data_IF_950212907761
#
_entry.id   IF_950212907761
#
_cell.length_a   1.000
_cell.length_b   1.000
_cell.length_c   1.000
_cell.angle_alpha   90.00
_cell.angle_beta   90.00
_cell.angle_gamma   90.00
#
_symmetry.space_group_name_H-M   'P 1'
#
loop_
_entity.id
_entity.type
_entity.pdbx_description
1 polymer ?
#
# COMPACT_ATOMS: atom_id res chain seq x y z
N UNK A 1 23.34 -9.78 -4.56
CA UNK A 1 23.29 -8.74 -3.68
C UNK A 1 22.39 -9.23 -2.29
N UNK A 2 22.76 -9.52 -1.00
CA UNK A 2 21.69 -10.09 -0.04
C UNK A 2 21.23 -8.64 0.47
N UNK A 3 19.36 -8.99 0.16
CA UNK A 3 18.38 -8.46 0.45
C UNK A 3 18.48 -8.22 2.06
N UNK A 4 18.91 -6.88 2.73
CA UNK A 4 18.78 -6.22 3.92
C UNK A 4 17.64 -6.16 4.38
N UNK A 5 16.54 -6.85 4.97
CA UNK A 5 15.04 -6.62 5.36
C UNK A 5 15.05 -5.33 5.74
N UNK A 6 14.38 -4.86 4.84
CA UNK A 6 14.01 -3.79 4.59
C UNK A 6 12.48 -3.63 5.35
N UNK A 7 12.09 -3.08 6.49
CA UNK A 7 11.27 -2.72 7.50
C UNK A 7 10.59 -2.21 6.75
N UNK A 8 9.01 -2.29 5.79
CA UNK A 8 8.87 -1.48 5.33
C UNK A 8 8.04 -0.48 6.43
N UNK A 9 7.70 0.68 6.15
CA UNK A 9 6.89 1.74 6.94
C UNK A 9 7.88 1.86 8.37
N UNK A 10 8.73 1.52 8.66
CA UNK A 10 9.59 1.00 10.01
C UNK A 10 10.72 1.74 9.46
N UNK A 11 11.57 2.98 10.21
CA UNK A 11 12.94 3.08 10.59
C UNK A 11 13.28 3.57 11.49
N UNK A 12 14.72 2.96 11.60
CA UNK A 12 15.84 3.41 12.88
C UNK A 12 15.50 4.43 13.04
N UNK A 13 15.58 5.36 13.93
CA UNK A 13 16.81 6.65 14.20
C UNK A 13 17.78 6.18 15.49
N UNK A 14 18.75 6.37 15.19
CA UNK A 14 19.92 6.31 16.05
C UNK A 14 21.00 7.73 15.89
N UNK A 15 20.17 8.69 16.84
CA UNK A 15 20.87 9.77 17.20
C UNK A 15 21.62 10.00 18.65
N UNK A 16 22.05 10.77 19.03
CA UNK A 16 22.51 11.46 20.27
C UNK A 16 21.74 10.94 21.29
N UNK A 17 20.30 11.79 21.15
CA UNK A 17 19.49 11.85 22.43
C UNK A 17 18.59 10.63 22.25
N UNK A 18 18.04 10.51 20.88
CA UNK A 18 16.76 10.03 20.31
C UNK A 18 17.15 8.58 19.80
N UNK A 19 17.07 7.41 20.66
CA UNK A 19 17.12 6.45 19.80
C UNK A 19 15.41 5.20 20.14
N UNK A 20 14.87 4.66 18.53
CA UNK A 20 13.54 4.57 18.78
C UNK A 20 13.23 3.62 17.18
N UNK A 21 12.40 3.39 17.20
CA UNK A 21 11.45 3.07 15.65
C UNK A 21 10.34 4.03 15.45
N UNK A 22 10.52 4.64 14.16
CA UNK A 22 9.84 5.26 13.72
C UNK A 22 8.74 4.88 12.32
N UNK A 23 7.47 4.68 13.45
CA UNK A 23 6.72 3.74 12.20
C UNK A 23 6.05 5.15 11.45
N UNK A 24 5.90 4.52 9.86
CA UNK A 24 5.09 5.90 8.73
C UNK A 24 3.97 5.09 8.38
N UNK A 25 3.02 4.79 8.30
CA UNK A 25 1.98 4.08 7.67
C UNK A 25 1.24 5.37 6.50
N UNK A 26 1.45 5.29 5.28
CA UNK A 26 0.58 5.87 3.88
C UNK A 26 -0.55 5.35 3.56
N UNK A 27 -1.45 5.31 3.37
CA UNK A 27 -2.34 4.64 2.43
C UNK A 27 -3.63 5.80 1.94
N UNK A 28 -3.55 5.90 0.41
CA UNK A 28 -4.54 6.60 -0.14
C UNK A 28 -4.07 8.28 0.93
N UNK A 29 -4.80 9.01 1.42
CA UNK A 29 -5.08 10.24 1.90
C UNK A 29 -4.89 10.16 3.40
N UNK A 30 -4.98 8.67 3.81
CA UNK A 30 -4.49 8.61 5.67
C UNK A 30 -3.32 8.30 5.63
N UNK A 31 -2.71 9.04 6.84
CA UNK A 31 -1.06 9.07 7.05
C UNK A 31 -1.04 8.90 8.56
N UNK A 32 -0.56 7.91 9.11
CA UNK A 32 -0.33 7.46 10.52
C UNK A 32 1.48 7.28 11.11
N UNK A 33 1.64 8.34 11.92
CA UNK A 33 3.11 8.45 12.29
C UNK A 33 3.28 7.81 13.69
N UNK A 34 3.97 7.02 14.31
CA UNK A 34 4.05 6.61 15.94
C UNK A 34 5.87 6.76 15.91
N UNK A 35 6.20 7.15 16.89
CA UNK A 35 7.88 6.93 17.41
C UNK A 35 8.15 6.00 18.70
N UNK A 36 8.47 4.91 18.70
CA UNK A 36 8.59 3.98 19.45
C UNK A 36 10.28 3.82 20.04
N UNK A 37 10.47 4.71 21.44
CA UNK A 37 11.89 4.81 21.99
C UNK A 37 12.12 3.75 22.72
N UNK A 38 13.32 3.00 22.80
CA UNK A 38 14.13 2.19 22.96
C UNK A 38 13.86 2.37 24.39
N UNK A 39 14.25 2.92 25.41
CA UNK A 39 14.00 3.70 27.10
C UNK A 39 12.79 3.16 27.24
N UNK A 40 11.56 3.68 26.64
CA UNK A 40 10.15 3.52 26.87
C UNK A 40 9.47 2.06 26.82
N UNK A 41 10.25 1.01 25.54
CA UNK A 41 10.19 -0.21 25.82
C UNK A 41 11.27 -0.87 25.96
N UNK A 42 12.08 -0.38 26.89
CA UNK A 42 13.42 -1.35 27.81
C UNK A 42 14.44 -1.27 26.56
N UNK A 43 14.44 -1.79 24.90
CA UNK A 43 15.41 -1.93 24.42
C UNK A 43 14.89 -1.91 22.77
N UNK A 44 15.78 -1.48 22.15
CA UNK A 44 15.89 -1.63 20.39
C UNK A 44 15.21 -2.89 20.29
N UNK A 45 15.49 -4.43 20.83
CA UNK A 45 14.12 -5.27 20.30
C UNK A 45 12.63 -5.14 20.33
N UNK A 46 12.60 -4.89 21.60
CA UNK A 46 11.33 -4.90 22.17
C UNK A 46 10.95 -3.33 22.02
N UNK A 47 11.48 -2.78 21.34
CA UNK A 47 10.65 -1.44 20.46
C UNK A 47 11.15 -1.45 19.27
N UNK A 48 11.35 -2.30 18.67
CA UNK A 48 11.03 -3.01 17.57
C UNK A 48 9.57 -3.60 17.24
N UNK A 49 9.40 -4.94 18.26
CA UNK A 49 8.59 -5.09 18.38
C UNK A 49 6.85 -4.81 18.34
N UNK A 50 7.28 -3.45 19.56
CA UNK A 50 5.82 -2.64 19.34
C UNK A 50 5.89 -2.07 18.17
N UNK A 51 6.66 -1.39 17.53
CA UNK A 51 6.70 -0.75 15.97
C UNK A 51 5.74 -1.69 14.78
N UNK A 52 6.25 -3.27 14.75
CA UNK A 52 5.77 -3.93 13.93
C UNK A 52 4.30 -3.70 14.59
N UNK A 53 4.30 -4.29 15.81
CA UNK A 53 2.66 -4.22 16.29
C UNK A 53 1.50 -3.52 15.72
N UNK A 54 2.19 -2.30 16.04
CA UNK A 54 1.35 -0.79 15.60
C UNK A 54 1.51 -0.57 14.06
N UNK A 55 2.39 -1.44 13.44
CA UNK A 55 2.14 -1.10 11.60
C UNK A 55 0.92 -1.93 11.43
N UNK A 56 1.24 -2.83 11.71
CA UNK A 56 0.39 -4.35 11.29
C UNK A 56 -1.27 -4.07 11.70
N UNK A 57 -1.86 -3.30 12.74
CA UNK A 57 -2.63 -3.08 13.18
C UNK A 57 -3.71 -1.82 12.80
N UNK A 58 -2.36 -0.67 12.46
CA UNK A 58 -2.82 0.36 11.79
C UNK A 58 -3.22 0.24 9.84
N UNK A 59 -2.07 -0.87 9.83
CA UNK A 59 -2.57 -1.11 8.28
C UNK A 59 -3.57 -1.92 7.91
N UNK A 60 -3.93 -3.46 8.54
CA UNK A 60 -5.00 -3.56 9.34
C UNK A 60 -6.53 -2.79 8.50
N UNK A 61 -6.49 -1.76 9.91
CA UNK A 61 -7.65 -0.55 10.16
C UNK A 61 -7.56 0.06 8.78
N UNK A 62 -6.91 0.27 8.16
CA UNK A 62 -6.76 0.94 7.07
C UNK A 62 -7.28 0.54 5.46
N UNK A 63 -7.32 -0.50 5.70
CA UNK A 63 -7.61 -1.96 4.33
C UNK A 63 -5.81 -1.90 3.51
N UNK A 64 -5.09 -1.43 4.51
CA UNK A 64 -3.68 -1.41 3.47
C UNK A 64 -3.15 -3.06 3.51
N UNK A 65 -2.59 -3.44 2.01
CA UNK A 65 -2.32 -4.68 2.20
C UNK A 65 -0.72 -4.84 2.67
N UNK A 66 -0.77 -5.78 3.27
CA UNK A 66 1.17 -5.89 4.05
C UNK A 66 2.05 -6.74 2.49
N UNK A 67 3.06 -5.98 2.31
CA UNK A 67 3.37 -6.16 1.07
C UNK A 67 4.90 -5.68 1.07
N UNK A 68 5.98 -6.43 1.07
CA UNK A 68 7.13 -5.53 0.87
C UNK A 68 7.30 -4.39 -0.43
N UNK A 69 6.50 -4.55 -1.95
CA UNK A 69 6.28 -3.50 -2.38
C UNK A 69 5.85 -2.67 -2.24
N UNK A 70 6.33 -1.83 -3.27
CA UNK A 70 5.42 0.02 -3.00
C UNK A 70 4.34 0.04 -3.55
N UNK A 71 3.25 0.16 -2.54
CA UNK A 71 1.62 0.33 -2.79
C UNK A 71 1.63 1.97 -3.22
N UNK A 72 1.49 2.23 -4.54
CA UNK A 72 1.26 3.65 -4.28
C UNK A 72 -0.20 4.03 -4.84
N UNK A 73 -1.55 4.62 -4.34
CA UNK A 73 -2.98 4.53 -4.35
C UNK A 73 -3.23 5.94 -5.36
N UNK A 74 -3.21 6.87 -4.42
CA UNK A 74 -3.00 8.42 -5.69
C UNK A 74 -1.79 8.56 -6.32
N UNK A 75 -2.44 9.40 -7.51
CA UNK A 75 -1.47 10.95 -8.14
C UNK A 75 -2.31 11.72 -8.99
N UNK A 76 -1.87 12.75 -8.23
CA UNK A 76 -2.46 14.13 -8.47
C UNK A 76 -2.33 14.48 -10.15
N UNK A 77 -1.10 13.79 -11.10
CA UNK A 77 -1.22 14.27 -12.45
C UNK A 77 -2.73 13.32 -12.67
N UNK A 78 -3.14 12.36 -12.62
CA UNK A 78 -4.36 11.35 -13.23
C UNK A 78 -5.55 12.30 -12.37
N UNK A 79 -6.28 11.98 -13.65
CA UNK A 79 -7.42 13.28 -13.68
C UNK A 79 -8.35 12.36 -12.62
N UNK A 80 -8.23 10.82 -12.55
CA UNK A 80 -9.13 10.28 -11.33
C UNK A 80 -8.97 10.28 -10.08
N UNK A 81 -7.34 10.68 -9.88
CA UNK A 81 -7.03 11.03 -8.92
C UNK A 81 -5.89 9.57 -8.23
N UNK A 82 -6.66 8.07 -8.53
CA UNK A 82 -6.16 6.81 -8.33
C UNK A 82 -5.01 6.72 -9.62
N UNK A 83 -3.99 6.24 -9.05
CA UNK A 83 -3.05 5.19 -9.66
C UNK A 83 -3.34 4.09 -10.82
N UNK A 84 -3.31 4.13 -12.04
CA UNK A 84 -3.76 2.95 -12.47
C UNK A 84 -5.42 2.91 -12.97
N UNK A 85 -6.01 3.92 -12.53
CA UNK A 85 -7.94 3.97 -13.68
C UNK A 85 -7.52 5.08 -14.00
N UNK A 86 -7.98 5.08 -15.11
CA UNK A 86 -8.18 6.47 -16.06
C UNK A 86 -9.32 6.06 -16.89
N UNK A 87 -10.06 7.85 -16.92
CA UNK A 87 -11.05 7.72 -17.98
C UNK A 87 -10.19 7.68 -19.85
N UNK A 88 -11.22 7.25 -20.01
CA UNK A 88 -10.69 7.15 -22.19
C UNK A 88 -11.84 8.14 -22.92
N UNK A 89 -11.84 8.37 -24.05
CA UNK A 89 -12.36 8.85 -24.92
C UNK A 89 -13.42 8.07 -25.45
N UNK A 90 -13.40 6.57 -25.27
CA UNK A 90 -15.00 5.58 -25.50
C UNK A 90 -14.84 5.92 -23.89
N UNK A 91 -16.59 5.74 -23.27
CA UNK A 91 -17.07 6.22 -22.06
C UNK A 91 -16.27 4.68 -21.50
N UNK A 92 -15.67 4.58 -20.85
CA UNK A 92 -15.13 3.25 -20.05
C UNK A 92 -14.08 3.65 -19.24
N UNK A 93 -13.51 3.40 -18.10
CA UNK A 93 -12.15 3.21 -17.40
C UNK A 93 -11.47 2.18 -17.69
N UNK A 94 -10.40 2.55 -17.99
CA UNK A 94 -9.05 1.72 -17.80
C UNK A 94 -8.18 1.65 -16.69
N UNK A 95 -8.21 0.08 -16.39
CA UNK A 95 -8.08 -0.45 -15.22
C UNK A 95 -6.74 -0.92 -15.57
N UNK A 96 -5.70 -1.03 -15.00
CA UNK A 96 -3.85 -1.39 -14.96
C UNK A 96 -3.87 -1.80 -13.77
N UNK A 97 -3.36 -2.60 -13.13
CA UNK A 97 -2.99 -3.81 -12.14
C UNK A 97 -2.04 -3.91 -12.42
N UNK A 98 -0.93 -4.02 -11.53
CA UNK A 98 0.81 -4.97 -11.50
C UNK A 98 0.51 -5.81 -10.91
N UNK A 99 0.41 -7.11 -11.21
CA UNK A 99 0.01 -8.69 -10.79
C UNK A 99 1.58 -9.53 -10.42
N UNK A 100 2.19 -9.42 -11.20
CA UNK A 100 3.66 -9.61 -10.55
C UNK A 100 4.59 -8.63 -11.05
N UNK A 101 6.17 -8.67 -10.46
CA UNK A 101 7.23 -7.75 -10.39
C UNK A 101 7.76 -7.08 -12.12
N UNK A 102 7.08 -7.69 -13.08
CA UNK A 102 6.85 -7.74 -14.74
C UNK A 102 5.84 -8.04 -15.40
N UNK A 103 4.83 -8.37 -14.80
CA UNK A 103 3.38 -8.61 -15.50
C UNK A 103 2.20 -7.17 -15.26
N UNK A 104 1.97 -6.72 -16.15
CA UNK A 104 0.72 -5.31 -15.86
C UNK A 104 -0.47 -6.44 -16.67
N UNK A 105 -1.93 -6.66 -15.29
CA UNK A 105 -2.97 -6.16 -16.54
C UNK A 105 -3.73 -5.28 -16.50
N UNK A 106 -4.82 -4.99 -17.95
CA UNK A 106 -5.29 -4.15 -18.04
C UNK A 106 -7.01 -4.81 -18.27
N UNK A 107 -7.65 -3.90 -17.74
CA UNK A 107 -9.09 -3.83 -17.91
C UNK A 107 -10.08 -3.34 -18.40
N UNK A 108 -11.03 -2.92 -18.94
CA UNK A 108 -12.07 -1.89 -19.54
C UNK A 108 -13.04 -2.25 -18.56
N UNK A 109 -13.83 -0.63 -18.12
CA UNK A 109 -14.64 -1.26 -17.33
C UNK A 109 -15.98 -0.03 -18.12
N UNK A 110 -16.38 -0.41 -19.06
CA UNK A 110 -17.81 0.42 -20.24
C UNK A 110 -18.89 1.26 -18.76
N UNK A 111 -18.97 2.72 -19.36
CA UNK A 111 -20.27 3.65 -18.72
C UNK A 111 -21.52 3.27 -19.73
N UNK A 112 -22.41 2.28 -18.88
CA UNK A 112 -23.62 1.60 -19.48
C UNK A 112 -24.13 2.46 -18.94
N UNK A 113 -25.60 2.92 -19.30
CA UNK A 113 -26.83 4.05 -19.16
C UNK A 113 -26.18 5.44 -18.68
N UNK A 114 -25.09 5.65 -18.99
CA UNK A 114 -24.30 7.65 -18.10
C UNK A 114 -24.26 7.31 -16.63
N UNK A 115 -24.01 6.17 -16.04
CA UNK A 115 -23.94 5.79 -14.78
C UNK A 115 -22.21 6.20 -14.73
N UNK A 116 -21.62 6.83 -14.88
CA UNK A 116 -20.26 6.82 -15.15
C UNK A 116 -19.34 6.77 -13.26
N UNK A 117 -20.48 7.38 -12.36
CA UNK A 117 -19.82 7.28 -10.86
C UNK A 117 -20.13 4.99 -10.63
N UNK A 118 -20.74 4.92 -10.92
CA UNK A 118 -21.11 3.32 -10.35
C UNK A 118 -20.22 2.74 -11.33
N UNK A 119 -19.75 2.73 -12.16
CA UNK A 119 -18.44 2.76 -13.69
C UNK A 119 -17.13 3.01 -12.91
N UNK A 120 -17.38 4.13 -12.20
CA UNK A 120 -15.74 4.34 -11.36
C UNK A 120 -16.01 3.33 -10.20
N UNK A 121 -16.32 3.43 -9.42
CA UNK A 121 -16.41 2.23 -7.96
C UNK A 121 -16.37 1.06 -8.51
N UNK A 122 -16.99 0.54 -9.51
CA UNK A 122 -16.40 -0.68 -10.11
C UNK A 122 -15.35 -0.80 -10.59
N UNK A 123 -14.58 0.05 -11.33
CA UNK A 123 -13.21 0.10 -11.79
C UNK A 123 -12.41 0.12 -10.81
N UNK A 124 -12.48 0.41 -9.61
CA UNK A 124 -12.25 0.69 -8.18
C UNK A 124 -11.88 -0.82 -7.69
N UNK A 125 -13.09 -1.06 -7.40
CA UNK A 125 -13.23 -2.77 -7.17
C UNK A 125 -12.08 -3.51 -7.72
N UNK A 126 -12.23 -3.64 -8.54
CA UNK A 126 -11.97 -4.36 -9.53
C UNK A 126 -10.06 -4.10 -9.92
N UNK A 127 -9.82 -2.97 -9.80
CA UNK A 127 -8.16 -2.64 -8.95
C UNK A 127 -7.84 -3.30 -7.98
N UNK A 128 -8.40 -2.57 -6.65
CA UNK A 128 -8.57 -3.33 -5.55
C UNK A 128 -7.65 -4.68 -5.53
N UNK A 129 -9.26 -5.77 -5.50
CA UNK A 129 -9.18 -7.09 -6.07
C UNK A 129 -8.00 -8.00 -6.85
N UNK A 130 -7.62 -7.04 -7.88
CA UNK A 130 -6.48 -7.43 -8.69
C UNK A 130 -5.20 -7.39 -7.88
N UNK A 131 -4.79 -6.52 -7.17
CA UNK A 131 -3.66 -6.03 -6.07
C UNK A 131 -3.56 -7.01 -4.84
N UNK A 132 -4.65 -6.77 -4.51
CA UNK A 132 -4.86 -7.67 -2.87
C UNK A 132 -4.61 -9.19 -3.84
N UNK A 133 -4.88 -10.17 -4.41
CA UNK A 133 -4.50 -11.46 -5.01
C UNK A 133 -3.12 -11.46 -5.55
N UNK A 134 -2.71 -10.60 -6.14
CA UNK A 134 -1.14 -10.10 -6.51
C UNK A 134 -0.25 -10.14 -5.13
N UNK A 135 -0.62 -9.74 -4.01
CA UNK A 135 -0.12 -9.76 -2.84
C UNK A 135 0.10 -10.91 -2.39
N UNK A 136 -1.37 -11.45 -2.20
CA UNK A 136 -1.30 -13.05 -1.91
C UNK A 136 -0.65 -13.66 -2.53
N UNK A 137 -0.71 -13.92 -3.78
CA UNK A 137 0.33 -14.75 -4.52
C UNK A 137 1.64 -14.56 -4.44
N UNK A 138 2.35 -13.47 -3.88
CA UNK A 138 3.70 -13.54 -3.65
C UNK A 138 4.22 -14.36 -1.87
N UNK A 139 3.28 -13.74 -1.22
CA UNK A 139 3.26 -15.10 -0.14
C UNK A 139 3.53 -16.54 0.01
N UNK A 140 3.49 -17.10 -1.29
CA UNK A 140 3.19 -18.57 -1.04
C UNK A 140 4.12 -18.60 -2.16
N UNK A 141 5.22 -17.83 -2.41
CA UNK A 141 6.64 -18.56 -2.73
C UNK A 141 7.91 -18.45 -1.92
N UNK A 142 8.18 -19.07 -0.81
CA UNK A 142 8.95 -19.61 -0.02
C UNK A 142 8.46 -20.79 0.88
N UNK A 143 9.14 -21.84 -0.13
CA UNK A 143 9.42 -23.20 0.77
C UNK A 143 10.27 -23.37 -0.34
#
# INVERSE_FOLDING_TARGET
MKNKLRLKSISRIDTHDTHGWYVRVKYFDKQYRKFFSDNKYGNKLSALVEAKKYRDEVEQSIGKPRTDRMVTTTNRRNRTGIVGVRRREFPAFEVQASISPRKIKKILVPITDGNEQAAFEEACRIRQRLLERSYQDEDRIDF
#
